data_IF_586523967917
#
_entry.id   IF_586523967917
#
_cell.length_a   1.000
_cell.length_b   1.000
_cell.length_c   1.000
_cell.angle_alpha   90.00
_cell.angle_beta   90.00
_cell.angle_gamma   90.00
#
_symmetry.space_group_name_H-M   'P 1'
#
loop_
_entity.id
_entity.type
_entity.pdbx_description
1 polymer ?
#
# COMPACT_ATOMS: atom_id res chain seq x y z
N UNK A 1 4.65 -17.86 -37.18
CA UNK A 1 4.82 -17.27 -36.04
C UNK A 1 4.51 -17.77 -34.59
N UNK A 2 6.02 -17.70 -33.84
CA UNK A 2 5.75 -18.21 -32.67
C UNK A 2 5.34 -17.35 -32.10
N UNK A 3 3.75 -17.57 -30.90
CA UNK A 3 3.33 -16.92 -30.44
C UNK A 3 4.33 -16.83 -29.56
N UNK A 4 3.97 -15.14 -28.92
CA UNK A 4 5.25 -14.61 -28.01
C UNK A 4 4.63 -14.89 -26.30
N UNK A 5 5.04 -15.15 -25.58
CA UNK A 5 4.94 -15.81 -24.48
C UNK A 5 4.01 -14.43 -23.60
N UNK A 6 2.79 -14.97 -22.84
CA UNK A 6 2.00 -13.69 -22.14
C UNK A 6 3.21 -13.13 -21.11
N UNK A 7 4.24 -13.28 -20.38
CA UNK A 7 4.64 -13.16 -19.51
C UNK A 7 5.42 -11.73 -20.68
N UNK A 8 6.03 -12.13 -21.80
CA UNK A 8 6.62 -11.33 -22.83
C UNK A 8 6.07 -9.95 -22.87
N UNK A 9 4.83 -10.39 -23.17
CA UNK A 9 3.95 -9.19 -23.48
C UNK A 9 3.74 -7.90 -22.18
N UNK A 10 3.87 -8.72 -21.61
CA UNK A 10 3.23 -7.89 -19.92
C UNK A 10 4.47 -7.11 -19.47
N UNK A 11 6.12 -7.92 -19.79
CA UNK A 11 6.94 -7.57 -19.51
C UNK A 11 7.52 -6.03 -20.65
N UNK A 12 6.78 -6.50 -21.87
CA UNK A 12 7.21 -5.06 -23.33
C UNK A 12 5.85 -3.93 -22.45
N UNK A 13 4.94 -4.06 -21.96
CA UNK A 13 4.07 -3.26 -21.74
C UNK A 13 5.27 -2.22 -20.23
N UNK A 14 5.38 -2.90 -19.48
CA UNK A 14 6.49 -2.46 -18.32
C UNK A 14 7.19 -1.55 -18.85
N UNK A 15 8.36 -1.76 -20.25
CA UNK A 15 9.46 -1.18 -20.52
C UNK A 15 8.30 -0.64 -21.44
N UNK A 16 7.67 -0.29 -22.43
CA UNK A 16 6.86 0.88 -23.05
C UNK A 16 6.62 2.37 -22.20
N UNK A 17 6.63 1.58 -21.14
CA UNK A 17 5.74 2.83 -19.88
C UNK A 17 7.02 3.10 -19.13
N UNK A 18 8.40 2.39 -18.95
CA UNK A 18 9.20 2.95 -18.44
C UNK A 18 9.44 4.15 -19.63
N UNK A 19 9.11 4.46 -20.96
CA UNK A 19 9.88 4.89 -21.82
C UNK A 19 8.55 6.14 -22.35
N UNK A 20 7.91 5.97 -21.79
CA UNK A 20 6.53 7.03 -22.05
C UNK A 20 6.90 7.98 -21.08
N UNK A 21 6.64 9.58 -21.92
CA UNK A 21 7.36 10.45 -21.32
C UNK A 21 5.75 10.74 -20.47
N UNK A 22 5.55 11.16 -19.07
CA UNK A 22 4.63 12.21 -18.32
C UNK A 22 4.39 13.28 -18.42
N UNK A 23 5.90 13.75 -17.78
CA UNK A 23 6.19 15.24 -17.85
C UNK A 23 7.29 15.70 -18.10
N UNK A 24 7.66 16.47 -18.87
CA UNK A 24 8.70 17.11 -19.65
C UNK A 24 10.02 16.33 -19.55
N UNK A 25 10.38 15.11 -20.10
CA UNK A 25 11.63 14.77 -20.12
C UNK A 25 11.50 13.87 -19.20
N UNK A 26 10.58 13.03 -18.32
CA UNK A 26 10.63 12.32 -17.36
C UNK A 26 9.40 10.63 -17.45
N UNK A 27 10.22 9.45 -17.57
CA UNK A 27 9.58 8.34 -17.52
C UNK A 27 8.39 8.19 -16.92
N UNK A 28 7.21 7.63 -17.04
CA UNK A 28 6.36 7.40 -16.32
C UNK A 28 6.71 6.03 -15.06
N UNK A 29 7.78 5.19 -15.82
CA UNK A 29 8.52 4.26 -14.49
C UNK A 29 9.63 4.01 -14.66
N UNK A 30 10.18 5.10 -13.70
CA UNK A 30 12.19 5.39 -13.61
C UNK A 30 12.86 4.31 -13.70
N UNK A 31 12.08 3.80 -12.45
CA UNK A 31 12.59 2.28 -11.87
C UNK A 31 11.16 1.14 -11.67
N UNK A 32 11.55 -0.30 -11.65
CA UNK A 32 10.96 -1.10 -11.62
C UNK A 32 11.65 -2.41 -11.11
N UNK A 33 10.12 -2.86 -10.21
CA UNK A 33 10.43 -4.62 -9.39
C UNK A 33 9.08 -5.33 -10.29
N UNK A 34 9.06 -6.20 -11.00
CA UNK A 34 8.37 -6.81 -11.17
C UNK A 34 8.19 -8.37 -10.73
N UNK A 35 7.38 -8.63 -9.85
CA UNK A 35 7.63 -10.34 -9.80
C UNK A 35 5.96 -11.01 -10.15
N UNK A 36 6.06 -11.91 -10.33
CA UNK A 36 4.57 -13.25 -10.50
C UNK A 36 5.40 -14.61 -10.09
N UNK A 37 4.74 -14.67 -9.16
CA UNK A 37 4.17 -16.04 -8.38
C UNK A 37 2.77 -17.26 -8.30
N UNK A 38 2.93 -18.07 -8.58
CA UNK A 38 1.47 -18.82 -8.66
C UNK A 38 2.37 -20.41 -8.08
N UNK A 39 1.88 -21.21 -7.14
CA UNK A 39 1.54 -22.33 -6.48
C UNK A 39 3.09 -22.62 -6.58
N UNK A 40 3.71 -22.03 -5.47
CA UNK A 40 4.93 -22.18 -4.95
C UNK A 40 6.21 -21.94 -5.75
N UNK A 41 6.28 -21.36 -6.80
CA UNK A 41 6.85 -20.98 -8.52
C UNK A 41 7.27 -19.55 -8.66
N UNK A 42 7.86 -19.06 -8.88
CA UNK A 42 8.14 -17.45 -9.22
C UNK A 42 7.71 -17.86 -10.94
N UNK A 43 7.09 -17.17 -11.15
CA UNK A 43 6.74 -17.55 -12.83
C UNK A 43 7.66 -16.27 -13.52
N UNK A 44 7.30 -15.26 -13.41
CA UNK A 44 8.59 -14.27 -13.95
C UNK A 44 8.71 -13.40 -13.10
N UNK A 45 10.42 -13.15 -12.70
CA UNK A 45 10.95 -11.44 -12.20
C UNK A 45 11.42 -10.61 -13.64
N UNK A 46 10.98 -9.14 -13.35
CA UNK A 46 11.57 -8.31 -14.18
C UNK A 46 11.87 -6.87 -13.27
N UNK A 47 13.22 -6.65 -13.50
CA UNK A 47 14.42 -5.64 -12.81
C UNK A 47 14.77 -4.75 -14.00
N UNK A 48 14.03 -3.15 -13.67
CA UNK A 48 14.62 -2.20 -14.92
C UNK A 48 14.75 -1.19 -14.12
N UNK A 49 15.85 0.34 -15.31
CA UNK A 49 15.72 1.41 -14.91
C UNK A 49 16.58 1.43 -13.73
N UNK A 50 16.11 2.70 -12.95
CA UNK A 50 16.94 3.40 -11.32
C UNK A 50 15.96 3.79 -10.62
N UNK A 51 16.18 2.64 -9.29
CA UNK A 51 15.86 3.50 -7.93
C UNK A 51 16.01 4.90 -8.00
N UNK A 52 17.05 5.37 -8.55
CA UNK A 52 17.62 7.24 -8.37
C UNK A 52 17.81 7.47 -9.93
N UNK A 53 17.06 7.90 -10.40
CA UNK A 53 17.53 8.63 -11.84
C UNK A 53 17.90 10.12 -11.85
N UNK A 54 17.26 10.86 -11.06
CA UNK A 54 17.24 12.60 -11.14
C UNK A 54 17.81 12.99 -9.74
N UNK A 55 18.43 14.06 -9.54
CA UNK A 55 19.20 14.70 -8.78
C UNK A 55 18.12 15.57 -8.32
N UNK A 56 18.54 16.28 -6.57
CA UNK A 56 17.54 16.92 -5.87
C UNK A 56 16.91 18.50 -6.43
N UNK A 57 17.80 18.52 -7.44
CA UNK A 57 17.41 19.70 -8.32
C UNK A 57 16.73 19.25 -9.67
N UNK A 58 16.13 17.81 -9.98
CA UNK A 58 15.67 17.54 -10.99
C UNK A 58 16.26 17.36 -12.57
N UNK A 59 17.37 17.64 -12.41
CA UNK A 59 18.50 17.36 -13.54
C UNK A 59 18.88 15.68 -13.64
N UNK A 60 18.09 15.24 -14.50
CA UNK A 60 18.58 13.83 -14.95
C UNK A 60 20.10 13.63 -14.71
N UNK A 61 20.28 12.19 -13.72
CA UNK A 61 22.08 11.78 -13.35
C UNK A 61 22.55 11.40 -15.06
N UNK A 62 23.62 11.75 -15.20
CA UNK A 62 24.67 10.38 -16.19
C UNK A 62 24.56 9.21 -15.82
N UNK A 63 24.63 8.03 -16.42
CA UNK A 63 24.67 6.46 -16.25
C UNK A 63 25.34 6.27 -15.04
N UNK A 64 26.65 6.85 -14.66
CA UNK A 64 27.32 6.73 -13.58
C UNK A 64 27.41 7.19 -12.61
N UNK A 65 26.19 7.76 -12.28
CA UNK A 65 25.39 8.10 -10.69
C UNK A 65 24.14 7.69 -10.98
N UNK A 66 23.74 7.14 -11.66
CA UNK A 66 22.17 6.38 -11.61
C UNK A 66 22.40 5.35 -10.47
N UNK A 67 21.07 5.30 -9.23
CA UNK A 67 21.16 4.21 -8.79
C UNK A 67 20.24 3.21 -9.42
N UNK A 68 21.12 1.96 -9.78
CA UNK A 68 19.81 1.23 -10.97
C UNK A 68 18.87 0.36 -9.75
N UNK A 69 17.85 0.12 -10.32
CA UNK A 69 17.00 -0.77 -9.50
C UNK A 69 17.24 -1.85 -9.49
N UNK A 70 17.59 -2.79 -8.41
CA UNK A 70 17.43 -4.53 -8.08
C UNK A 70 16.41 -4.97 -7.62
N UNK A 71 16.23 -6.20 -7.54
CA UNK A 71 15.42 -7.13 -6.84
C UNK A 71 15.29 -6.89 -5.51
N UNK A 72 16.65 -6.07 -4.48
CA UNK A 72 15.88 -5.85 -3.45
C UNK A 72 16.26 -4.39 -3.03
N UNK A 73 15.98 -3.97 -3.99
CA UNK A 73 15.49 -2.28 -4.11
C UNK A 73 14.21 -2.39 -2.96
N UNK A 74 14.28 -1.14 -2.28
CA UNK A 74 13.47 -1.32 -1.23
C UNK A 74 12.74 0.89 -1.66
N UNK A 75 10.89 -0.32 -1.30
CA UNK A 75 10.24 0.91 -2.16
C UNK A 75 9.09 1.60 -1.04
N UNK A 76 9.03 2.56 -1.14
CA UNK A 76 7.71 3.03 -0.35
C UNK A 76 6.41 2.69 -1.25
N UNK A 77 6.01 1.85 -0.06
CA UNK A 77 4.59 1.03 -0.81
C UNK A 77 3.48 1.78 -0.85
N UNK A 78 3.36 2.84 0.22
CA UNK A 78 2.11 3.84 -0.36
C UNK A 78 0.81 3.44 0.85
N UNK A 79 0.11 3.54 0.12
CA UNK A 79 -1.42 3.15 0.48
C UNK A 79 -1.19 1.56 0.79
N UNK A 80 -0.52 0.64 0.05
CA UNK A 80 -0.19 -0.84 0.64
C UNK A 80 -0.11 -1.25 2.02
N UNK A 81 0.44 0.20 3.01
CA UNK A 81 0.57 0.32 4.36
C UNK A 81 -0.85 -0.14 5.18
N UNK A 82 -2.02 0.14 4.20
CA UNK A 82 -3.01 -0.26 4.86
C UNK A 82 -3.59 -1.28 5.03
N UNK A 83 -2.99 -2.40 4.35
CA UNK A 83 -3.09 -3.42 4.26
C UNK A 83 -2.83 -4.20 6.07
N UNK A 84 -1.38 -3.68 5.91
CA UNK A 84 -0.53 -4.14 7.38
C UNK A 84 -1.81 -3.38 8.38
N UNK A 85 -2.07 -2.48 8.40
CA UNK A 85 -2.73 -1.77 8.88
C UNK A 85 -3.86 -2.63 9.46
N UNK A 86 -4.77 -3.14 8.14
CA UNK A 86 -5.71 -3.83 8.36
C UNK A 86 -5.50 -5.21 9.01
N UNK A 87 -4.63 -5.45 8.97
CA UNK A 87 -3.89 -7.07 9.27
C UNK A 87 -3.90 -7.07 11.19
N UNK A 88 -3.01 -5.30 11.19
CA UNK A 88 -2.69 -5.25 13.24
C UNK A 88 -3.79 -5.42 13.46
N UNK A 89 -5.23 -4.79 12.86
CA UNK A 89 -6.61 -4.40 13.56
C UNK A 89 -7.42 -5.64 13.59
N UNK A 90 -7.04 -6.85 12.83
CA UNK A 90 -7.67 -8.25 12.58
C UNK A 90 -6.95 -9.04 14.11
N UNK A 91 -5.82 -8.85 14.26
CA UNK A 91 -4.83 -9.37 15.30
C UNK A 91 -5.80 -8.61 17.06
N UNK A 92 -5.84 -7.67 16.76
CA UNK A 92 -6.44 -7.04 18.05
C UNK A 92 -8.04 -7.50 17.93
N UNK A 93 -8.96 -7.90 17.07
CA UNK A 93 -9.87 -8.15 17.02
C UNK A 93 -9.87 -10.15 17.72
N UNK A 94 -8.91 -10.54 17.36
CA UNK A 94 -8.45 -12.46 17.73
C UNK A 94 -8.32 -12.17 19.28
N UNK A 95 -7.42 -10.93 19.50
CA UNK A 95 -7.11 -10.86 20.73
C UNK A 95 -8.42 -10.37 21.55
N UNK A 96 -9.46 -9.84 21.24
CA UNK A 96 -10.61 -10.00 21.97
C UNK A 96 -10.25 -8.38 22.40
N UNK A 97 -9.49 -7.04 22.09
CA UNK A 97 -9.12 -6.08 22.40
C UNK A 97 -10.24 -4.93 21.17
N UNK A 98 -10.29 -5.42 20.72
CA UNK A 98 -10.89 -4.59 19.52
C UNK A 98 -12.51 -5.11 19.06
N UNK A 99 -13.10 -4.64 19.57
CA UNK A 99 -14.95 -5.40 18.26
C UNK A 99 -14.99 -4.18 16.99
N UNK A 100 -14.55 -4.52 15.88
CA UNK A 100 -15.25 -4.41 14.35
C UNK A 100 -17.01 -3.40 14.76
N UNK A 101 -17.74 -4.35 15.19
CA UNK A 101 -19.08 -3.35 15.33
C UNK A 101 -18.91 -2.56 16.06
N UNK A 102 -18.40 -1.98 17.40
CA UNK A 102 -18.17 -1.26 18.35
C UNK A 102 -18.08 0.63 17.61
N UNK A 103 -18.50 1.49 18.14
CA UNK A 103 -18.01 3.31 18.14
C UNK A 103 -16.49 2.91 18.00
N UNK A 104 -16.04 3.95 16.94
CA UNK A 104 -14.82 4.24 16.83
C UNK A 104 -14.29 4.63 18.24
N UNK A 105 -15.62 5.90 18.75
CA UNK A 105 -15.80 6.85 19.50
C UNK A 105 -15.65 5.74 21.10
N UNK A 106 -16.37 4.70 21.02
CA UNK A 106 -15.75 3.88 22.54
C UNK A 106 -14.44 3.97 23.12
N UNK A 107 -13.43 4.01 21.90
CA UNK A 107 -11.39 3.32 22.10
C UNK A 107 -11.32 5.14 21.97
N UNK A 108 -11.96 5.90 21.14
CA UNK A 108 -11.05 7.22 21.04
C UNK A 108 -12.47 7.99 21.59
N UNK A 109 -12.43 8.63 22.15
CA UNK A 109 -13.87 9.61 22.66
C UNK A 109 -13.31 11.10 22.29
N UNK A 110 -12.63 11.58 21.46
CA UNK A 110 -12.43 12.36 20.72
C UNK A 110 -12.92 12.62 19.42
N UNK A 111 -12.93 11.48 18.89
CA UNK A 111 -13.47 11.06 17.57
C UNK A 111 -14.57 11.17 17.62
N UNK A 112 -16.07 11.60 18.72
CA UNK A 112 -17.44 11.79 18.53
C UNK A 112 -17.62 12.94 18.19
N UNK A 113 -16.60 13.82 17.97
CA UNK A 113 -17.24 15.70 17.50
C UNK A 113 -17.83 15.12 16.44
N UNK A 114 -18.23 16.35 16.14
CA UNK A 114 -19.56 16.50 15.18
C UNK A 114 -20.32 16.03 14.35
N UNK A 115 -20.76 15.01 15.76
CA UNK A 115 -21.78 13.42 15.59
C UNK A 115 -21.38 13.14 14.84
N UNK A 116 -20.26 12.25 15.02
CA UNK A 116 -19.51 11.09 14.27
C UNK A 116 -19.39 9.69 15.43
N UNK A 117 -20.34 10.00 16.82
CA UNK A 117 -20.41 9.22 17.77
C UNK A 117 -20.98 7.85 17.12
N UNK A 118 -21.65 7.59 16.17
CA UNK A 118 -22.49 5.96 15.88
C UNK A 118 -21.19 5.45 14.46
N UNK A 119 -19.89 5.92 14.12
CA UNK A 119 -19.06 5.43 13.74
C UNK A 119 -18.54 4.10 13.73
N UNK A 120 -18.10 3.05 13.14
CA UNK A 120 -18.02 1.79 13.85
C UNK A 120 -16.47 1.80 13.33
N UNK A 121 -15.91 0.64 13.65
CA UNK A 121 -14.62 0.33 13.42
C UNK A 121 -14.04 -0.38 12.09
N UNK A 122 -15.06 -1.03 11.70
CA UNK A 122 -15.62 -1.37 10.06
C UNK A 122 -15.74 -0.74 9.38
N UNK A 123 -16.27 0.15 9.62
CA UNK A 123 -16.45 1.17 8.35
C UNK A 123 -15.18 2.20 7.99
N UNK A 124 -14.25 2.07 9.23
CA UNK A 124 -12.89 2.51 9.01
C UNK A 124 -11.97 1.60 7.65
N UNK A 125 -12.78 0.38 7.76
CA UNK A 125 -11.85 -1.11 7.05
C UNK A 125 -12.35 -0.64 5.89
N UNK A 126 -13.73 -0.07 5.70
CA UNK A 126 -14.33 -0.51 4.41
C UNK A 126 -14.50 0.41 3.67
N UNK A 127 -14.25 1.86 4.10
CA UNK A 127 -14.25 3.37 3.36
C UNK A 127 -15.85 3.81 3.53
N UNK A 128 -16.30 3.40 4.40
CA UNK A 128 -17.76 3.59 4.16
C UNK A 128 -18.34 4.67 5.85
N UNK A 129 -17.27 5.21 6.12
CA UNK A 129 -17.22 6.00 6.91
C UNK A 129 -17.94 7.62 6.71
N UNK A 130 -17.89 7.76 5.99
CA UNK A 130 -18.15 9.23 5.09
C UNK A 130 -16.95 10.17 6.32
N UNK A 131 -15.90 9.64 6.30
CA UNK A 131 -14.90 10.79 6.64
C UNK A 131 -14.28 11.72 5.08
N UNK A 132 -14.08 13.01 5.44
CA UNK A 132 -13.30 13.08 3.99
C UNK A 132 -12.19 12.61 3.64
N UNK A 133 -11.94 12.17 2.22
CA UNK A 133 -10.91 11.67 1.75
C UNK A 133 -9.31 11.69 2.34
N UNK A 134 -9.06 13.26 2.39
CA UNK A 134 -7.78 13.53 2.58
C UNK A 134 -7.93 14.92 3.54
N UNK A 135 -6.91 15.26 3.90
CA UNK A 135 -6.42 16.98 4.92
C UNK A 135 -5.25 17.20 4.71
N UNK A 136 -4.70 18.38 4.67
CA UNK A 136 -3.46 18.82 4.51
C UNK A 136 -3.08 19.19 5.86
N UNK A 137 -2.59 17.90 6.44
CA UNK A 137 -2.34 17.80 8.11
C UNK A 137 -1.26 18.45 8.02
N UNK A 138 -0.01 18.42 7.22
CA UNK A 138 1.25 19.12 7.37
C UNK A 138 1.15 20.23 7.08
N UNK A 139 0.35 20.64 6.26
CA UNK A 139 0.24 22.26 6.18
C UNK A 139 -0.41 23.30 7.10
N UNK A 140 -1.47 23.00 7.69
CA UNK A 140 -2.68 23.70 8.34
C UNK A 140 -2.65 23.31 9.60
N UNK A 141 -1.69 22.43 10.01
CA UNK A 141 -1.69 22.04 11.55
C UNK A 141 0.02 22.05 11.89
N UNK A 142 0.18 22.94 13.34
CA UNK A 142 1.74 22.71 13.33
C UNK A 142 2.59 21.89 13.89
N UNK A 143 1.83 20.83 14.82
CA UNK A 143 2.60 19.77 15.55
C UNK A 143 1.42 18.39 15.51
N UNK A 144 2.28 17.40 15.49
CA UNK A 144 1.98 16.00 15.64
C UNK A 144 0.61 15.68 16.17
N UNK A 145 0.60 16.40 17.68
CA UNK A 145 -0.95 15.91 18.46
C UNK A 145 -1.96 16.95 17.32
N UNK A 146 -1.71 18.23 16.93
CA UNK A 146 -2.82 18.79 16.33
C UNK A 146 -3.13 18.32 15.26
N UNK A 147 -2.30 17.55 14.75
CA UNK A 147 -2.68 16.78 13.27
C UNK A 147 -3.31 15.50 13.43
N UNK A 148 -2.91 15.03 14.61
CA UNK A 148 -3.75 13.68 15.09
C UNK A 148 -5.53 14.47 15.24
N UNK A 149 -5.12 15.12 16.06
CA UNK A 149 -6.51 15.95 16.56
C UNK A 149 -7.16 16.51 15.47
N UNK A 150 -6.83 16.83 14.57
CA UNK A 150 -7.83 17.51 13.35
C UNK A 150 -7.89 16.11 12.84
N UNK A 151 -7.48 15.49 12.60
CA UNK A 151 -7.82 13.76 12.10
C UNK A 151 -9.16 13.51 12.77
N UNK A 152 -8.65 13.34 13.76
CA UNK A 152 -10.02 12.55 14.61
C UNK A 152 -10.98 13.25 14.64
N UNK A 153 -11.23 14.62 14.48
CA UNK A 153 -11.95 15.53 14.57
C UNK A 153 -12.86 16.33 13.57
N UNK A 154 -12.31 16.02 12.58
CA UNK A 154 -13.33 16.78 11.30
C UNK A 154 -13.91 16.36 10.94
N UNK A 155 -15.34 17.08 10.66
CA UNK A 155 -16.38 16.34 10.09
C UNK A 155 -16.57 15.33 9.63
N UNK A 156 -18.16 14.77 9.02
CA UNK A 156 -18.24 13.38 7.73
C UNK A 156 -18.41 14.94 6.84
N UNK A 157 -18.12 14.23 5.50
CA UNK A 157 -18.02 14.72 4.16
C UNK A 157 -19.03 14.48 3.86
N UNK A 158 -19.84 13.18 3.92
CA UNK A 158 -20.29 12.14 3.60
C UNK A 158 -21.81 11.67 4.47
N UNK A 159 -22.36 11.29 4.41
CA UNK A 159 -23.40 9.95 5.28
C UNK A 159 -22.77 8.84 5.06
N UNK A 160 -22.83 8.09 6.40
CA UNK A 160 -21.97 7.24 6.86
C UNK A 160 -23.06 5.79 5.97
N UNK A 161 -21.95 5.18 4.98
CA UNK A 161 -22.52 4.33 4.65
C UNK A 161 -22.14 3.94 2.50
N UNK A 162 -22.07 5.16 2.55
CA UNK A 162 -21.56 5.70 0.76
C UNK A 162 -19.67 5.14 0.79
N UNK A 163 -19.30 4.80 0.26
CA UNK A 163 -17.64 4.82 -0.46
C UNK A 163 -16.63 5.97 -0.72
N UNK A 164 -16.24 6.29 0.07
CA UNK A 164 -15.06 7.49 0.07
C UNK A 164 -14.03 6.81 0.61
N UNK A 165 -13.04 6.14 -0.36
CA UNK A 165 -11.86 5.99 -0.23
C UNK A 165 -10.88 6.96 0.67
N UNK A 166 -10.74 7.55 2.05
CA UNK A 166 -10.44 7.80 2.79
C UNK A 166 -9.07 7.88 3.59
N UNK A 167 -7.94 8.50 3.54
CA UNK A 167 -6.81 8.18 4.38
C UNK A 167 -7.06 8.59 5.75
N UNK A 168 -8.24 8.70 6.24
CA UNK A 168 -8.29 9.63 7.91
C UNK A 168 -8.72 8.23 8.31
N UNK A 169 -9.78 7.64 7.37
CA UNK A 169 -9.46 6.38 8.19
C UNK A 169 -8.70 5.74 8.98
N UNK A 170 -7.47 5.42 8.03
CA UNK A 170 -6.43 4.41 8.42
C UNK A 170 -5.71 4.97 9.64
N UNK A 171 -5.92 6.67 9.50
CA UNK A 171 -5.19 7.72 10.41
C UNK A 171 -5.56 7.00 11.48
N UNK A 172 -7.12 7.57 11.77
CA UNK A 172 -7.82 6.85 12.79
C UNK A 172 -7.80 5.47 13.16
N UNK A 173 -7.53 4.48 12.79
CA UNK A 173 -7.57 3.35 12.64
C UNK A 173 -6.12 3.14 13.28
N UNK A 174 -4.44 3.72 12.75
CA UNK A 174 -3.18 3.68 13.50
C UNK A 174 -3.67 3.77 15.27
N UNK A 175 -4.30 5.43 15.40
CA UNK A 175 -4.29 5.96 16.40
C UNK A 175 -4.27 5.09 17.55
N UNK A 176 -5.87 4.01 17.18
CA UNK A 176 -6.59 3.34 17.57
C UNK A 176 -6.11 1.83 18.14
N UNK A 177 -5.12 1.42 17.12
CA UNK A 177 -4.52 0.35 17.37
C UNK A 177 -3.31 0.39 18.11
N UNK A 178 -2.55 2.03 18.36
CA UNK A 178 -1.81 2.21 19.33
C UNK A 178 -2.13 2.02 20.63
N UNK A 179 -3.46 2.99 20.90
CA UNK A 179 -4.44 3.04 21.91
C UNK A 179 -4.70 1.43 22.49
N UNK A 180 -5.24 0.82 21.93
CA UNK A 180 -5.88 -0.68 22.43
C UNK A 180 -4.37 -2.16 22.45
N UNK A 181 -3.60 -1.78 21.85
CA UNK A 181 -2.31 -2.56 22.00
C UNK A 181 -1.35 -1.89 22.76
N UNK A 182 -1.51 -0.36 23.61
CA UNK A 182 -0.34 0.03 24.32
C UNK A 182 1.11 -0.01 23.58
N UNK A 183 1.32 -0.05 22.22
CA UNK A 183 2.09 -0.45 21.82
C UNK A 183 2.61 0.86 20.34
N UNK A 184 3.29 1.31 20.18
CA UNK A 184 3.68 2.33 18.86
C UNK A 184 3.45 1.42 17.67
N UNK A 185 2.75 1.62 16.60
CA UNK A 185 2.43 0.99 15.51
C UNK A 185 3.26 0.97 14.56
N UNK A 186 4.82 1.23 14.47
CA UNK A 186 5.52 0.55 13.81
C UNK A 186 6.25 -0.48 14.46
N UNK A 187 6.49 -0.26 16.00
CA UNK A 187 6.74 -1.76 16.58
C UNK A 187 5.59 -2.90 16.81
N UNK A 188 4.48 -2.39 16.74
CA UNK A 188 3.33 -3.40 16.48
C UNK A 188 3.85 -4.03 15.09
N UNK A 189 3.66 -3.36 14.30
CA UNK A 189 4.02 -3.97 12.50
C UNK A 189 5.45 -5.45 12.53
N UNK A 190 6.57 -4.15 13.24
CA UNK A 190 7.89 -5.78 13.36
C UNK A 190 7.21 -6.80 14.29
N UNK A 191 6.56 -6.44 15.50
CA UNK A 191 6.55 -7.62 16.32
C UNK A 191 5.56 -8.50 16.56
N UNK A 192 4.40 -8.33 15.23
CA UNK A 192 2.93 -8.83 15.40
C UNK A 192 3.29 -9.13 13.63
N UNK A 193 3.91 -9.23 12.41
CA UNK A 193 3.84 -9.43 11.48
C UNK A 193 5.42 -9.61 10.77
N UNK A 194 6.25 -8.53 10.61
CA UNK A 194 7.39 -8.26 9.55
C UNK A 194 8.40 -9.40 10.36
N UNK A 195 8.67 -9.49 11.52
CA UNK A 195 9.83 -10.28 12.54
C UNK A 195 9.52 -11.49 12.17
N UNK A 196 7.89 -12.17 12.37
CA UNK A 196 7.56 -13.21 12.66
C UNK A 196 7.29 -13.87 11.45
N UNK A 197 7.23 -13.33 9.98
CA UNK A 197 7.45 -13.76 9.01
C UNK A 197 8.37 -13.84 8.14
N UNK A 198 9.64 -12.90 8.92
CA UNK A 198 11.48 -13.20 8.67
C UNK A 198 11.34 -11.76 7.03
N UNK A 199 10.61 -10.98 7.01
CA UNK A 199 10.29 -9.43 6.23
C UNK A 199 11.20 -8.68 6.62
N UNK A 200 12.40 -8.64 6.78
CA UNK A 200 13.40 -8.27 6.99
C UNK A 200 13.76 -6.49 6.56
N UNK A 201 13.55 -6.65 5.00
CA UNK A 201 13.29 -5.37 4.50
C UNK A 201 11.60 -4.57 4.25
N UNK A 202 11.05 -5.42 5.10
CA UNK A 202 9.42 -4.34 5.35
C UNK A 202 9.36 -3.96 6.71
N UNK A 203 9.10 -2.27 7.03
CA UNK A 203 8.29 -1.62 7.99
C UNK A 203 8.73 -0.12 7.81
N UNK A 204 8.33 0.52 8.85
CA UNK A 204 8.31 1.82 8.38
C UNK A 204 9.95 2.79 8.88
N UNK A 205 10.13 3.63 7.87
CA UNK A 205 11.50 3.76 7.61
C UNK A 205 12.23 4.17 8.82
N UNK A 206 11.48 4.51 10.26
CA UNK A 206 12.49 4.31 11.56
C UNK A 206 13.32 3.06 11.76
N UNK A 207 12.16 1.92 11.31
CA UNK A 207 13.09 0.44 12.11
C UNK A 207 14.27 0.38 11.00
N UNK A 208 13.69 0.86 9.17
CA UNK A 208 14.71 0.22 8.53
C UNK A 208 16.22 0.95 7.88
N UNK A 209 16.60 2.21 9.45
CA UNK A 209 17.37 2.72 9.61
C UNK A 209 19.01 2.12 9.14
N UNK A 210 19.29 0.35 9.53
CA UNK A 210 19.69 0.10 9.29
C UNK A 210 20.43 -0.38 8.01
N UNK A 211 19.68 -0.53 7.18
CA UNK A 211 19.61 -0.61 5.64
C UNK A 211 20.61 0.08 5.04
N UNK A 212 21.16 -0.53 3.94
CA UNK A 212 21.76 0.46 2.97
C UNK A 212 21.52 1.37 2.29
N UNK A 213 21.54 3.06 2.59
CA UNK A 213 20.08 3.89 1.76
C UNK A 213 20.87 3.88 0.45
N UNK A 214 21.90 3.31 -0.15
CA UNK A 214 21.59 3.02 -1.54
C UNK A 214 20.67 1.94 -1.79
N UNK A 215 19.95 1.45 -1.05
CA UNK A 215 19.15 0.42 -1.37
C UNK A 215 17.38 0.72 -1.66
N UNK A 216 17.22 1.76 -1.18
CA UNK A 216 15.93 2.90 -1.52
C UNK A 216 15.78 2.96 -2.69
N UNK A 217 14.96 2.79 -3.18
CA UNK A 217 14.01 4.19 -4.27
C UNK A 217 13.53 5.48 -4.02
N UNK A 218 14.02 6.44 -4.73
CA UNK A 218 13.31 7.74 -4.45
C UNK A 218 12.21 7.67 -4.65
N UNK A 219 11.17 8.96 -4.40
CA UNK A 219 10.05 9.24 -4.89
C UNK A 219 10.10 10.78 -5.74
N UNK A 220 9.51 12.08 -4.82
CA UNK A 220 9.54 12.91 -5.89
C UNK A 220 10.27 13.85 -5.11
N UNK A 221 10.22 14.94 -5.47
CA UNK A 221 11.05 16.52 -5.13
C UNK A 221 9.71 16.86 -4.62
N UNK A 222 9.80 17.06 -3.47
CA UNK A 222 8.87 17.69 -2.42
C UNK A 222 9.59 19.46 -2.11
N UNK A 223 9.60 20.32 -3.42
CA UNK A 223 9.84 21.38 -2.86
C UNK A 223 8.64 22.65 -1.86
N UNK A 224 7.64 22.18 -2.15
CA UNK A 224 6.53 22.77 -1.50
C UNK A 224 6.22 22.39 0.20
N UNK A 225 6.98 21.35 0.50
CA UNK A 225 7.41 20.87 1.92
C UNK A 225 8.70 21.25 2.40
N UNK A 226 9.54 21.78 1.38
CA UNK A 226 10.93 21.94 2.01
C UNK A 226 11.64 20.74 1.82
N UNK A 227 11.23 19.60 1.69
CA UNK A 227 11.92 18.22 2.02
C UNK A 227 13.12 17.60 0.85
N UNK A 228 12.67 18.56 -0.30
CA UNK A 228 13.94 18.24 -1.43
C UNK A 228 13.81 16.54 -2.52
N UNK A 229 14.35 16.18 -2.73
CA UNK A 229 13.99 14.93 -3.18
C UNK A 229 14.35 13.60 -2.21
N UNK A 230 13.21 13.11 -1.76
CA UNK A 230 12.82 12.36 -0.51
C UNK A 230 13.45 10.56 -0.95
N UNK A 231 14.25 10.11 -0.41
CA UNK A 231 14.71 8.82 -0.49
C UNK A 231 14.73 8.53 1.29
N UNK A 232 14.03 7.11 1.38
CA UNK A 232 14.24 6.08 2.57
C UNK A 232 13.51 7.30 3.70
N UNK A 233 12.69 8.42 2.91
CA UNK A 233 11.52 8.88 4.23
C UNK A 233 10.15 8.34 3.05
N UNK A 234 9.33 8.22 4.38
CA UNK A 234 7.75 8.32 2.99
C UNK A 234 7.84 9.84 2.75
N UNK A 235 7.11 9.30 1.15
CA UNK A 235 6.75 10.21 0.58
C UNK A 235 5.24 11.07 0.62
N UNK A 236 4.40 10.08 1.27
CA UNK A 236 2.94 11.06 2.02
C UNK A 236 3.27 11.98 3.04
N UNK A 237 2.82 13.44 2.23
CA UNK A 237 3.15 14.59 3.45
C UNK A 237 2.49 14.56 4.92
N UNK A 238 1.53 13.82 4.94
CA UNK A 238 0.57 13.84 6.13
C UNK A 238 1.22 12.47 7.07
N UNK A 239 1.69 11.72 6.31
CA UNK A 239 2.37 10.69 7.14
C UNK A 239 3.79 11.36 7.60
N UNK A 240 4.13 11.60 6.96
CA UNK A 240 5.36 12.53 7.08
C UNK A 240 5.43 13.86 8.24
N UNK A 241 4.56 13.87 8.27
CA UNK A 241 4.22 15.19 9.30
C UNK A 241 3.75 14.41 10.60
N UNK A 242 3.29 13.33 10.36
CA UNK A 242 3.14 12.01 11.80
C UNK A 242 4.17 11.66 12.30
N UNK A 243 5.67 11.95 11.99
CA UNK A 243 6.96 11.18 12.00
C UNK A 243 7.16 10.04 11.22
N UNK A 244 6.51 9.49 9.91
CA UNK A 244 6.96 8.69 9.10
C UNK A 244 6.16 7.62 9.38
N UNK A 245 5.25 7.91 10.54
CA UNK A 245 4.29 6.14 11.15
C UNK A 245 2.61 6.74 11.14
N UNK A 246 2.24 6.01 10.03
CA UNK A 246 0.77 6.26 10.12
C UNK A 246 -0.03 5.42 9.48
N UNK A 247 -1.18 5.09 9.58
CA UNK A 247 -1.62 3.57 9.42
C UNK A 247 -2.60 3.91 7.93
N UNK A 248 -2.31 4.94 7.37
CA UNK A 248 -2.35 5.25 5.80
C UNK A 248 -1.20 4.78 5.04
N UNK A 249 -0.28 5.08 5.21
CA UNK A 249 1.19 5.42 4.57
C UNK A 249 2.60 5.25 5.02
N UNK A 250 3.75 4.57 5.20
CA UNK A 250 4.67 5.04 5.44
C UNK A 250 5.02 3.93 5.49
N UNK A 251 5.08 2.58 5.34
CA UNK A 251 6.07 1.30 5.31
C UNK A 251 6.60 0.77 3.78
N UNK A 252 7.57 0.84 3.59
CA UNK A 252 8.36 0.62 2.83
C UNK A 252 8.73 -1.06 2.52
N UNK A 253 8.66 -1.23 1.41
CA UNK A 253 9.21 -3.30 1.44
C UNK A 253 9.82 -3.78 0.00
N UNK A 254 10.00 -4.65 -0.01
CA UNK A 254 10.87 -5.39 -1.21
C UNK A 254 9.26 -6.13 -2.11
N UNK A 255 9.52 -6.20 -3.10
CA UNK A 255 8.72 -7.64 -3.77
C UNK A 255 8.29 -8.94 -3.09
N UNK A 256 9.43 -9.08 -2.79
CA UNK A 256 10.04 -10.72 -2.03
C UNK A 256 9.19 -10.65 -0.59
N UNK A 257 9.42 -9.20 0.28
CA UNK A 257 8.50 -9.41 1.26
C UNK A 257 7.23 -9.32 0.90
N UNK A 258 6.51 -8.58 -0.04
CA UNK A 258 5.36 -8.55 -0.31
C UNK A 258 4.48 -9.80 -0.58
N UNK A 259 5.03 -10.23 -1.38
CA UNK A 259 4.91 -12.04 -1.78
C UNK A 259 4.62 -12.53 -0.71
N UNK A 260 6.02 -12.81 0.49
CA UNK A 260 5.96 -13.87 2.07
C UNK A 260 4.48 -13.24 2.34
N UNK A 261 3.72 -11.15 2.59
CA UNK A 261 2.82 -10.98 3.14
C UNK A 261 1.82 -11.94 2.50
N UNK A 262 1.56 -11.42 0.88
CA UNK A 262 0.47 -12.16 0.61
C UNK A 262 0.32 -13.48 0.86
N UNK A 263 0.98 -14.14 0.40
CA UNK A 263 0.69 -15.67 0.99
C UNK A 263 0.25 -16.25 2.52
N UNK A 264 0.11 -14.84 3.27
CA UNK A 264 -0.85 -15.07 4.40
C UNK A 264 -2.02 -15.24 4.23
N UNK A 265 -2.76 -14.83 2.89
CA UNK A 265 -3.95 -14.71 2.65
C UNK A 265 -4.46 -15.67 1.41
N UNK A 266 -3.24 -16.25 0.74
CA UNK A 266 -3.72 -17.45 0.31
C UNK A 266 -3.19 -19.06 1.11
N UNK A 267 -2.57 -18.80 1.88
CA UNK A 267 -2.31 -20.42 3.04
C UNK A 267 -3.56 -19.94 4.52
N UNK A 268 -4.28 -19.17 4.12
CA UNK A 268 -5.28 -18.68 5.56
C UNK A 268 -4.80 -18.52 6.66
N UNK A 269 -3.93 -17.64 6.48
CA UNK A 269 -3.48 -17.00 8.06
C UNK A 269 -1.91 -17.02 8.20
N UNK A 270 -1.54 -18.22 7.64
CA UNK A 270 -0.07 -18.49 8.35
C UNK A 270 0.71 -18.69 6.85
N UNK A 271 1.77 -18.72 7.08
CA UNK A 271 3.76 -18.97 5.93
C UNK A 271 4.89 -19.98 6.48
N UNK A 272 4.95 -20.72 6.22
CA UNK A 272 5.74 -21.67 6.57
C UNK A 272 5.58 -21.88 7.76
N UNK A 273 4.15 -22.27 8.27
CA UNK A 273 4.01 -22.75 9.49
C UNK A 273 3.99 -21.51 11.17
N UNK A 274 4.40 -20.06 10.28
CA UNK A 274 4.33 -19.06 10.95
C UNK A 274 2.42 -18.35 10.67
N UNK A 275 1.84 -18.82 11.75
CA UNK A 275 0.56 -18.16 12.15
C UNK A 275 0.28 -16.57 12.26
N UNK A 276 -0.26 -15.48 11.81
CA UNK A 276 -0.20 -14.18 11.90
C UNK A 276 -1.63 -13.84 11.89
N UNK A 277 -2.86 -14.48 11.13
CA UNK A 277 -4.09 -14.28 11.86
C UNK A 277 -4.73 -15.74 11.54
N UNK A 278 -6.07 -15.93 11.79
CA UNK A 278 -7.15 -16.78 12.23
C UNK A 278 -8.01 -17.11 10.35
N UNK A 279 -7.89 -18.07 10.14
CA UNK A 279 -8.87 -18.41 8.79
C UNK A 279 -10.05 -17.17 8.79
N UNK A 280 -10.68 -16.97 9.95
CA UNK A 280 -11.70 -16.54 9.89
C UNK A 280 -11.66 -14.80 9.72
N UNK A 281 -10.36 -14.13 9.76
CA UNK A 281 -9.55 -12.94 10.24
C UNK A 281 -9.54 -13.43 8.32
N UNK A 282 -8.85 -13.43 7.69
CA UNK A 282 -8.45 -13.84 6.55
C UNK A 282 -9.83 -14.02 5.55
N UNK A 283 -10.64 -14.74 5.79
CA UNK A 283 -12.11 -14.61 4.99
C UNK A 283 -12.86 -13.37 4.98
N UNK A 284 -12.94 -12.37 6.57
CA UNK A 284 -13.12 -11.55 6.56
C UNK A 284 -12.58 -10.19 5.81
N UNK A 285 -11.14 -10.21 6.24
CA UNK A 285 -10.44 -9.32 4.93
C UNK A 285 -10.49 -9.51 3.52
N UNK A 286 -11.23 -10.46 3.11
CA UNK A 286 -10.99 -11.15 1.58
C UNK A 286 -12.45 -11.29 1.06
N UNK A 287 -13.57 -10.59 2.14
CA UNK A 287 -14.58 -11.29 1.22
C UNK A 287 -15.29 -9.52 1.37
N UNK A 288 -16.23 -9.70 0.01
CA UNK A 288 -16.34 -8.29 -0.12
C UNK A 288 -17.76 -7.60 1.00
N UNK A 289 -17.73 -6.83 1.59
CA UNK A 289 -18.78 -6.57 2.47
C UNK A 289 -19.43 -4.89 2.33
N UNK A 290 -19.06 -4.74 0.68
CA UNK A 290 -19.77 -3.57 0.46
C UNK A 290 -20.31 -3.94 -0.92
N UNK A 291 -21.27 -5.13 -0.89
CA UNK A 291 -21.92 -5.54 -1.83
C UNK A 291 -23.49 -4.59 -2.35
N UNK A 292 -23.94 -3.64 -1.43
CA UNK A 292 -24.71 -2.84 -2.01
C UNK A 292 -23.93 -1.54 -2.99
N UNK A 293 -22.68 -1.41 -3.25
CA UNK A 293 -21.90 -0.47 -3.28
C UNK A 293 -21.20 -1.09 -4.62
N UNK A 294 -21.45 -1.32 -5.65
CA UNK A 294 -21.13 -1.77 -7.38
C UNK A 294 -20.15 -0.99 -8.05
N UNK A 295 -18.74 -1.45 -7.91
CA UNK A 295 -17.97 -1.26 -8.39
C UNK A 295 -16.98 -0.72 -7.20
N UNK A 296 -17.20 -0.93 -6.00
CA UNK A 296 -16.11 -0.58 -4.82
C UNK A 296 -16.19 -1.73 -4.07
N UNK A 297 -16.01 -2.84 -4.52
CA UNK A 297 -16.31 -4.11 -3.62
C UNK A 297 -15.08 -3.92 -2.51
N UNK A 298 -15.08 -4.02 -1.31
CA UNK A 298 -14.08 -3.96 -0.39
C UNK A 298 -14.10 -4.75 0.59
N UNK A 299 -13.92 -5.96 0.79
CA UNK A 299 -13.23 -6.86 2.04
C UNK A 299 -12.42 -5.60 3.51
N UNK A 300 -12.04 -5.89 4.52
CA UNK A 300 -11.46 -5.42 6.05
C UNK A 300 -9.74 -5.12 5.33
N UNK A 301 -9.99 -3.74 4.36
CA UNK A 301 -8.64 -3.14 3.99
C UNK A 301 -8.38 -3.72 1.94
N UNK A 302 -8.90 -4.78 1.89
CA UNK A 302 -8.30 -5.19 0.39
C UNK A 302 -9.57 -4.80 -0.79
N UNK A 303 -9.14 -3.66 -1.54
CA UNK A 303 -10.12 -4.15 -2.39
C UNK A 303 -10.54 -5.80 -3.60
N UNK A 304 -11.12 -5.64 -3.69
CA UNK A 304 -11.98 -6.87 -4.68
C UNK A 304 -12.50 -6.53 -5.50
N UNK A 305 -11.90 -7.80 -7.03
CA UNK A 305 -12.53 -7.27 -8.16
C UNK A 305 -12.09 -6.25 -9.03
N UNK A 306 -11.22 -5.69 -9.31
CA UNK A 306 -10.91 -4.36 -9.74
C UNK A 306 -10.36 -4.23 -11.04
N UNK A 307 -10.70 -4.46 -12.10
CA UNK A 307 -10.25 -4.60 -13.23
C UNK A 307 -9.31 -3.15 -14.28
N UNK A 308 -9.72 -2.18 -13.28
CA UNK A 308 -8.46 -0.89 -13.51
C UNK A 308 -6.93 -1.27 -13.32
N UNK A 309 -6.84 -2.15 -12.15
CA UNK A 309 -5.29 -2.24 -12.26
C UNK A 309 -5.29 -3.71 -11.76
N UNK A 310 -6.01 -5.13 -11.83
CA UNK A 310 -6.18 -6.34 -11.71
C UNK A 310 -5.95 -6.89 -13.00
N UNK A 311 -6.40 -6.11 -13.90
CA UNK A 311 -6.54 -6.51 -15.30
C UNK A 311 -7.54 -7.81 -15.69
N UNK A 312 -6.78 -9.12 -16.66
CA UNK A 312 -7.58 -10.02 -16.73
C UNK A 312 -7.69 -11.27 -15.10
N UNK A 313 -6.59 -11.11 -14.40
CA UNK A 313 -6.74 -11.69 -12.82
C UNK A 313 -7.66 -11.21 -12.06
N UNK A 314 -8.62 -10.18 -12.76
CA UNK A 314 -9.72 -9.48 -11.57
C UNK A 314 -10.53 -10.45 -11.93
N UNK A 315 -11.30 -10.78 -10.41
CA UNK A 315 -13.00 -12.07 -10.33
C UNK A 315 -12.85 -11.94 -8.74
N UNK A 316 -14.09 -12.60 -8.44
CA UNK A 316 -14.85 -12.27 -6.88
C UNK A 316 -13.97 -12.73 -6.09
N UNK A 317 -12.81 -13.16 -5.96
CA UNK A 317 -11.61 -13.87 -5.23
C UNK A 317 -10.71 -13.27 -5.48
N UNK A 318 -10.09 -12.01 -6.83
CA UNK A 318 -9.16 -11.47 -6.50
C UNK A 318 -8.95 -10.11 -5.55
N UNK A 319 -7.98 -10.03 -4.32
CA UNK A 319 -7.70 -8.89 -3.63
C UNK A 319 -6.56 -8.42 -4.22
N UNK A 320 -6.03 -6.87 -3.79
CA UNK A 320 -5.15 -6.59 -3.68
C UNK A 320 -5.41 -4.69 -3.17
N UNK A 321 -4.32 -3.89 -3.60
CA UNK A 321 -4.52 -2.50 -3.65
C UNK A 321 -2.69 -1.73 -4.63
N UNK A 322 -3.29 -0.59 -4.42
CA UNK A 322 -2.44 0.05 -5.37
C UNK A 322 -1.63 1.08 -4.32
N UNK A 323 -0.69 1.81 -4.64
CA UNK A 323 0.02 2.39 -3.85
C UNK A 323 0.38 3.56 -4.99
N UNK A 324 0.19 4.87 -4.29
CA UNK A 324 0.66 6.41 -5.20
C UNK A 324 2.07 6.66 -5.70
N UNK A 325 2.70 6.21 -4.87
CA UNK A 325 3.76 5.94 -5.63
C UNK A 325 4.09 5.52 -6.59
N UNK A 326 3.18 4.49 -7.43
CA UNK A 326 3.53 3.60 -8.74
C UNK A 326 3.22 1.72 -8.43
N UNK A 327 3.16 1.80 -7.33
CA UNK A 327 3.35 0.16 -6.36
C UNK A 327 1.92 -0.57 -6.80
N UNK A 328 1.48 -1.87 -6.50
CA UNK A 328 0.77 -2.54 -6.84
C UNK A 328 0.74 -4.30 -6.14
N UNK A 329 -0.15 -4.56 -5.23
CA UNK A 329 -0.17 -5.73 -5.09
C UNK A 329 -1.31 -6.64 -5.30
N UNK A 330 -1.51 -7.70 -6.13
CA UNK A 330 -2.77 -8.36 -6.75
C UNK A 330 -2.57 -9.91 -6.51
N UNK A 331 -3.59 -10.14 -5.55
CA UNK A 331 -3.33 -12.12 -5.53
C UNK A 331 -5.00 -12.50 -5.65
N UNK A 332 -4.67 -13.51 -6.25
CA UNK A 332 -6.27 -14.49 -7.10
C UNK A 332 -6.12 -15.90 -5.98
N UNK A 333 -6.99 -15.42 -4.59
CA UNK A 333 -6.74 -16.53 -3.96
C UNK A 333 -7.73 -17.96 -4.62
N UNK A 334 -7.85 -18.17 -5.73
CA UNK A 334 -8.57 -19.66 -6.18
C UNK A 334 -7.20 -19.97 -7.24
N UNK A 335 -6.71 -19.38 -8.06
CA UNK A 335 -5.76 -19.84 -8.83
C UNK A 335 -4.23 -19.32 -7.73
N UNK A 336 -4.08 -19.61 -6.60
CA UNK A 336 -2.93 -19.43 -6.00
C UNK A 336 -2.06 -18.42 -6.73
N UNK A 337 -2.38 -17.15 -6.90
CA UNK A 337 -1.37 -16.31 -8.19
C UNK A 337 -1.35 -14.88 -7.33
N UNK A 338 0.01 -14.62 -7.56
CA UNK A 338 0.07 -12.84 -7.13
C UNK A 338 0.60 -12.32 -7.96
N UNK A 339 0.75 -11.12 -7.96
CA UNK A 339 1.36 -10.59 -9.04
C UNK A 339 1.64 -9.19 -8.32
N UNK A 340 3.04 -8.74 -8.49
CA UNK A 340 3.42 -7.75 -7.55
C UNK A 340 4.14 -7.07 -8.28
N UNK A 341 4.03 -5.18 -8.82
CA UNK A 341 5.01 -4.40 -9.55
C UNK A 341 4.91 -3.08 -8.89
N UNK A 342 6.67 -3.42 -8.29
CA UNK A 342 6.93 -1.97 -7.73
C UNK A 342 7.56 -0.84 -8.53
N UNK A 343 7.22 0.10 -8.25
CA UNK A 343 8.07 1.27 -9.15
C UNK A 343 7.80 2.63 -7.86
N UNK A 344 8.90 3.53 -8.52
CA UNK A 344 8.46 4.85 -8.16
C UNK A 344 8.32 6.04 -9.44
N UNK A 345 7.50 5.63 -10.06
CA UNK A 345 6.06 6.49 -10.66
C UNK A 345 6.14 7.93 -10.35
N UNK A 346 6.34 8.86 -9.40
CA UNK A 346 6.52 9.92 -8.78
C UNK A 346 7.62 10.44 -8.82
N UNK A 347 8.90 9.89 -9.68
CA UNK A 347 10.20 10.39 -9.46
C UNK A 347 10.84 10.87 -11.00
N UNK A 348 10.84 12.25 -11.42
CA UNK A 348 11.23 13.16 -9.86
C UNK A 348 10.04 13.50 -9.30
N UNK A 349 9.05 13.98 -10.18
CA UNK A 349 7.98 14.86 -9.68
C UNK A 349 6.56 13.98 -9.71
N UNK A 350 5.22 13.79 -9.16
CA UNK A 350 4.38 13.12 -9.53
C UNK A 350 4.13 13.56 -10.75
N UNK A 351 3.27 12.84 -11.86
CA UNK A 351 2.45 13.04 -12.77
C UNK A 351 1.31 12.95 -12.61
N UNK A 352 0.53 13.14 -14.10
CA UNK A 352 -0.67 12.85 -14.32
C UNK A 352 -1.37 11.74 -15.01
N UNK A 353 -0.02 10.76 -15.66
CA UNK A 353 -0.29 9.69 -16.45
C UNK A 353 -0.74 8.76 -15.23
N UNK A 354 -2.02 7.39 -15.72
CA UNK A 354 -2.41 6.55 -14.52
C UNK A 354 -1.39 5.32 -15.19
N UNK A 355 -0.79 5.02 -13.88
CA UNK A 355 -0.36 3.43 -13.57
C UNK A 355 -1.27 2.05 -13.88
N UNK A 356 -2.12 2.49 -13.77
CA UNK A 356 -3.17 1.09 -13.90
C UNK A 356 -3.01 0.37 -14.96
N UNK A 357 -3.04 1.30 -16.42
CA UNK A 357 -3.00 0.41 -17.63
C UNK A 357 -1.38 -0.37 -17.14
N UNK A 358 -0.68 -0.05 -16.81
CA UNK A 358 0.68 -0.83 -16.68
C UNK A 358 0.27 -2.37 -15.49
N UNK A 359 -0.02 -1.71 -14.55
CA UNK A 359 -0.20 -2.81 -13.30
C UNK A 359 -1.48 -3.71 -13.65
N UNK A 360 -2.40 -3.48 -14.57
CA UNK A 360 -3.41 -4.06 -15.83
C UNK A 360 -2.66 -5.66 -15.91
N UNK A 361 -2.19 -4.88 -17.08
CA UNK A 361 -0.91 -5.12 -17.98
C UNK A 361 -0.39 -6.77 -17.39
N UNK A 362 0.59 -5.94 -16.30
CA UNK A 362 1.15 -7.11 -15.45
C UNK A 362 0.23 -8.18 -14.91
N UNK A 363 -0.14 -8.14 -14.41
CA UNK A 363 -1.35 -9.14 -13.66
C UNK A 363 -2.19 -10.07 -14.89
N UNK A 364 -2.51 -9.13 -16.47
CA UNK A 364 -3.14 -9.93 -17.16
C UNK A 364 -1.37 -10.99 -17.38
N UNK A 365 -0.29 -10.50 -17.61
CA UNK A 365 0.67 -11.78 -18.10
C UNK A 365 0.49 -12.80 -17.37
N UNK A 366 0.26 -12.62 -15.97
CA UNK A 366 0.11 -13.78 -15.15
C UNK A 366 -1.29 -14.26 -15.44
N UNK A 367 -2.30 -14.15 -15.62
CA UNK A 367 -2.95 -14.38 -15.68
C UNK A 367 -3.35 -15.32 -16.61
N UNK A 368 -2.82 -14.93 -17.75
CA UNK A 368 -2.33 -15.47 -19.18
C UNK A 368 -1.45 -16.93 -19.12
N UNK A 369 -0.68 -16.63 -18.24
CA UNK A 369 0.45 -17.52 -18.35
C UNK A 369 -0.30 -18.74 -17.61
N UNK A 370 -1.29 -18.75 -16.73
CA UNK A 370 -1.53 -19.71 -16.10
C UNK A 370 -2.90 -20.50 -16.47
N UNK A 371 -3.52 -19.74 -17.62
CA UNK A 371 -4.44 -20.05 -18.71
C UNK A 371 -3.75 -21.54 -19.48
#
# INVERSE_FOLDING_TARGET
MSAVSPVTDAIAAVEAARHTPVVPGAPLLPGVVGLMWADGRVIAEHVAGSAVLYDGSGARLPHSRRTPARVDTVFDVASLTKLFTATLALQQVEAGRLDLAAPVAHYLPRFAAHGKCDIRVVQLLTHTSGLEWWLPLWRDWPTREARVDAALTNPRATPTGEFVYSDLNLIALGVLLEKVSGTPLDLLLRDRVTEPLGMRDTGYAPQLGQLDPGRFAATEIEDDAGRGLVRGEVHDENAWSLGGVAGHAGVFSTAADLLTFARVFLDGGSVDGVRILSNDSVARMTTDLNPQLPGDAHGLGFEIDQPRYMGELSGPRTIGHTGFTGVSLVADLDRRAVAILLANAVHPHRGTAPTNAVRAAWATGLSRALA
#
